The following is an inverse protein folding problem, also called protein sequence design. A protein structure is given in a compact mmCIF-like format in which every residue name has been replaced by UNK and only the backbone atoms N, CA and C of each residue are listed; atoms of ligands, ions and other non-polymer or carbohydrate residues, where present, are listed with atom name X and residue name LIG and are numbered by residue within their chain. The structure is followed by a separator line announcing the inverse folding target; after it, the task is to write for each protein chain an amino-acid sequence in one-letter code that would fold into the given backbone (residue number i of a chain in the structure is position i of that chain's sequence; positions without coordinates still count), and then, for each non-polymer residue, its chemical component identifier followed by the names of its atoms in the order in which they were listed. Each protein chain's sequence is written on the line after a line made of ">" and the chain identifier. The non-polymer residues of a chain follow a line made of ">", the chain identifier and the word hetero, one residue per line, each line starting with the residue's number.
data_IF_036672346424
#
_entry.id   IF_036672346424
#
_cell.length_a   1.000
_cell.length_b   1.000
_cell.length_c   1.000
_cell.angle_alpha   90.00
_cell.angle_beta   90.00
_cell.angle_gamma   90.00
#
_symmetry.space_group_name_H-M   'P 1'
#
loop_
_entity.id
_entity.type
_entity.pdbx_description
1 polymer ?
#
# COMPACT_ATOMS: atom_id res chain seq x y z
N UNK A 1 -0.27 65.43 27.86
CA UNK A 1 0.87 65.19 26.92
C UNK A 1 1.42 63.20 26.90
N UNK A 2 0.69 62.46 26.05
CA UNK A 2 0.96 62.18 25.04
C UNK A 2 2.38 61.89 24.82
N UNK A 3 3.10 60.82 24.77
CA UNK A 3 4.09 60.36 24.08
C UNK A 3 3.74 58.43 23.66
N UNK A 4 3.28 58.81 22.21
CA UNK A 4 2.76 57.53 21.91
C UNK A 4 4.17 56.03 21.47
N UNK A 5 4.16 54.54 22.10
CA UNK A 5 4.89 53.47 21.08
C UNK A 5 4.63 52.18 20.92
N UNK A 6 4.28 52.01 19.92
CA UNK A 6 3.85 50.32 19.75
C UNK A 6 5.25 49.41 19.96
N UNK A 7 4.80 48.27 20.41
CA UNK A 7 5.51 47.40 20.12
C UNK A 7 4.93 45.64 20.06
N UNK A 8 4.11 45.14 19.15
CA UNK A 8 4.70 44.03 18.78
C UNK A 8 4.00 42.90 19.98
N UNK A 9 2.88 42.24 19.75
CA UNK A 9 2.72 40.76 19.33
C UNK A 9 3.49 40.13 20.24
N UNK A 10 3.19 39.48 21.32
CA UNK A 10 3.28 37.97 21.85
C UNK A 10 2.19 37.47 21.68
N UNK A 11 1.86 36.92 20.51
CA UNK A 11 0.86 35.78 20.09
C UNK A 11 1.85 34.53 20.35
N UNK A 12 1.19 34.47 22.20
CA UNK A 12 1.72 33.22 22.86
C UNK A 12 0.96 31.90 22.26
N UNK A 13 0.83 31.52 20.90
CA UNK A 13 1.19 30.07 20.46
C UNK A 13 1.36 29.10 20.84
N UNK A 14 0.81 28.81 21.93
CA UNK A 14 0.67 27.58 22.82
C UNK A 14 0.20 26.87 22.04
N UNK A 15 0.63 25.81 21.29
CA UNK A 15 0.91 24.55 20.65
C UNK A 15 -0.20 23.40 21.23
N UNK A 16 -1.30 23.89 21.23
CA UNK A 16 -1.85 22.64 21.62
C UNK A 16 -1.43 21.11 20.77
N UNK A 17 -0.97 20.46 21.71
CA UNK A 17 -0.27 19.56 21.69
C UNK A 17 -1.43 18.31 21.97
N UNK A 18 -2.53 18.32 20.92
CA UNK A 18 -3.71 17.08 20.65
C UNK A 18 -2.64 15.65 21.14
N UNK A 19 -2.90 14.87 21.74
CA UNK A 19 -2.82 13.44 21.73
C UNK A 19 -3.08 13.14 21.12
N UNK A 20 -3.30 12.81 19.43
CA UNK A 20 -3.69 12.43 18.74
C UNK A 20 -4.25 10.41 19.06
N UNK A 21 -4.47 10.39 19.80
CA UNK A 21 -4.97 9.17 20.62
C UNK A 21 -6.41 8.91 19.27
N UNK A 22 -6.49 8.62 18.18
CA UNK A 22 -7.80 8.40 17.63
C UNK A 22 -7.57 8.04 16.19
N UNK A 23 -8.31 6.66 16.04
CA UNK A 23 -7.71 5.73 14.83
C UNK A 23 -6.77 5.82 13.79
N UNK A 24 -6.98 4.43 13.09
CA UNK A 24 -5.66 4.57 12.01
C UNK A 24 -6.15 5.83 10.88
N UNK A 25 -5.77 6.91 10.90
CA UNK A 25 -6.55 7.81 10.08
C UNK A 25 -6.07 7.65 8.80
N UNK A 26 -6.37 8.06 7.42
CA UNK A 26 -6.44 7.89 5.93
C UNK A 26 -4.93 9.01 6.18
N UNK A 27 -4.92 10.04 6.58
CA UNK A 27 -3.89 11.48 6.89
C UNK A 27 -2.63 10.62 7.20
N UNK A 28 -2.44 9.64 8.17
CA UNK A 28 -1.46 8.85 8.76
C UNK A 28 -1.10 7.55 7.82
N UNK A 29 -1.73 6.90 7.04
CA UNK A 29 -1.81 6.28 6.11
C UNK A 29 -0.62 6.85 4.46
N UNK A 30 -1.79 7.94 4.15
CA UNK A 30 -0.81 9.00 3.61
C UNK A 30 0.12 9.78 3.65
N UNK A 31 0.46 9.97 5.18
CA UNK A 31 1.92 10.47 5.65
C UNK A 31 2.86 9.09 5.88
N UNK A 32 2.81 8.23 5.89
CA UNK A 32 3.58 7.03 5.67
C UNK A 32 3.94 6.76 3.83
N UNK A 33 2.93 6.84 3.54
CA UNK A 33 3.02 6.75 1.46
C UNK A 33 3.95 8.13 1.29
N UNK A 34 3.73 9.15 1.59
CA UNK A 34 4.30 10.46 1.06
C UNK A 34 5.63 10.43 1.74
N UNK A 35 5.81 10.09 2.82
CA UNK A 35 7.30 10.15 3.45
C UNK A 35 8.22 9.11 2.82
N UNK A 36 7.49 7.66 2.50
CA UNK A 36 8.18 6.75 1.57
C UNK A 36 8.63 7.37 0.19
N UNK A 37 7.81 8.19 -0.11
CA UNK A 37 7.75 8.23 -1.87
C UNK A 37 8.52 10.08 -2.20
N UNK A 38 9.12 10.48 -1.09
CA UNK A 38 9.85 10.97 -0.95
C UNK A 38 11.15 11.28 -0.21
N UNK A 39 11.13 9.97 0.51
CA UNK A 39 12.69 9.16 0.82
C UNK A 39 12.96 8.29 -0.72
N UNK A 40 12.15 8.54 -1.39
CA UNK A 40 12.75 7.75 -2.72
C UNK A 40 12.84 8.77 -3.48
N UNK A 41 12.55 9.75 -3.59
CA UNK A 41 12.64 10.63 -4.94
C UNK A 41 14.30 11.22 -4.10
N UNK A 42 14.53 11.22 -3.04
CA UNK A 42 16.15 11.75 -2.55
C UNK A 42 16.72 10.68 -3.00
N UNK A 43 16.66 9.57 -2.40
CA UNK A 43 17.34 8.74 -2.91
C UNK A 43 17.77 8.40 -4.76
N UNK A 44 16.72 8.69 -5.34
CA UNK A 44 17.36 8.58 -6.77
C UNK A 44 17.67 10.00 -7.02
N UNK A 45 17.74 11.37 -6.69
CA UNK A 45 18.37 12.53 -7.02
C UNK A 45 19.42 12.33 -5.92
N UNK A 46 20.11 11.76 -5.27
CA UNK A 46 21.24 11.24 -4.85
C UNK A 46 21.83 10.31 -5.94
N UNK A 47 21.22 9.27 -6.43
CA UNK A 47 21.43 8.19 -7.63
C UNK A 47 21.90 9.40 -9.00
N UNK A 48 21.33 10.08 -9.04
CA UNK A 48 21.71 10.48 -10.44
C UNK A 48 23.14 11.46 -9.99
N UNK A 49 23.08 12.50 -8.81
CA UNK A 49 24.15 13.20 -8.15
C UNK A 49 25.25 12.51 -8.28
N UNK A 50 25.51 11.22 -7.85
CA UNK A 50 26.54 10.11 -7.54
C UNK A 50 27.39 10.37 -8.84
N UNK A 51 28.78 10.78 -8.28
CA UNK A 51 30.22 11.29 -9.32
C UNK A 51 30.61 10.21 -9.75
N UNK A 52 30.62 8.97 -8.86
CA UNK A 52 31.26 8.19 -9.30
C UNK A 52 30.32 6.59 -8.47
N UNK A 53 30.96 5.33 -9.63
CA UNK A 53 30.61 4.26 -9.70
C UNK A 53 30.16 3.52 -8.08
N UNK A 54 31.50 3.53 -7.03
CA UNK A 54 31.58 3.63 -6.02
C UNK A 54 30.58 4.01 -4.88
N UNK A 55 30.15 5.52 -5.20
CA UNK A 55 29.28 6.24 -4.33
C UNK A 55 27.81 5.65 -4.54
N UNK A 56 27.57 5.29 -5.76
CA UNK A 56 26.50 4.88 -6.51
C UNK A 56 25.87 3.51 -5.61
N UNK A 57 27.06 2.71 -5.59
CA UNK A 57 27.02 1.60 -4.53
C UNK A 57 26.38 1.93 -3.25
N UNK A 58 26.76 2.93 -2.72
CA UNK A 58 27.04 3.21 -1.38
C UNK A 58 25.17 3.57 -1.06
N UNK A 59 24.96 4.62 -2.47
CA UNK A 59 23.28 5.22 -1.97
C UNK A 59 22.97 4.24 -2.39
N UNK A 60 22.79 2.97 -3.45
CA UNK A 60 21.87 2.11 -3.40
C UNK A 60 21.88 0.86 -2.61
N UNK A 61 22.65 1.32 -1.51
CA UNK A 61 22.78 0.31 0.12
C UNK A 61 21.56 0.92 0.84
N UNK A 62 21.57 2.32 0.93
CA UNK A 62 20.78 3.23 1.22
C UNK A 62 19.38 3.22 0.53
N UNK A 63 19.09 2.32 0.04
CA UNK A 63 18.10 2.34 -0.63
C UNK A 63 16.39 2.12 0.51
N UNK A 64 15.58 3.20 0.19
CA UNK A 64 14.60 3.31 0.94
C UNK A 64 14.15 1.38 1.09
N UNK A 65 13.89 1.18 2.58
CA UNK A 65 13.10 0.13 2.91
C UNK A 65 11.76 -0.15 2.90
N UNK A 66 10.98 -0.43 1.60
CA UNK A 66 9.84 -0.43 1.88
C UNK A 66 8.72 -1.64 2.94
N UNK A 67 9.59 -2.72 2.51
CA UNK A 67 8.87 -3.11 4.05
C UNK A 67 9.29 -2.60 5.24
N UNK A 68 9.69 -1.77 5.97
CA UNK A 68 9.76 -1.30 7.10
C UNK A 68 8.56 0.06 7.19
N UNK A 69 8.47 0.49 5.99
CA UNK A 69 7.49 1.40 5.67
C UNK A 69 6.20 0.59 5.62
N UNK A 70 6.16 -0.56 4.54
CA UNK A 70 4.91 -1.28 4.53
C UNK A 70 4.39 -2.13 6.36
N UNK A 71 5.40 -2.47 7.65
CA UNK A 71 5.04 -2.76 8.47
C UNK A 71 4.18 -1.59 9.31
N UNK A 72 4.52 -0.30 9.34
CA UNK A 72 4.06 0.59 9.84
C UNK A 72 2.42 0.43 9.25
N UNK A 73 2.48 0.58 8.06
CA UNK A 73 1.17 1.20 7.43
C UNK A 73 0.09 -0.23 7.55
N UNK A 74 0.58 -1.51 7.72
CA UNK A 74 0.01 -2.61 8.17
C UNK A 74 -0.37 -2.80 9.29
N UNK A 75 0.19 -2.26 10.26
CA UNK A 75 -0.49 -1.95 11.32
C UNK A 75 -1.40 -1.11 11.69
N UNK A 76 -1.33 -0.22 10.77
CA UNK A 76 -2.81 1.39 11.47
C UNK A 76 -3.91 0.10 10.33
N UNK A 77 -3.53 -0.62 9.13
CA UNK A 77 -4.70 -0.57 8.20
C UNK A 77 -5.29 -1.97 9.02
N UNK A 78 -4.70 -3.15 9.50
CA UNK A 78 -5.40 -4.15 10.40
C UNK A 78 -6.34 -3.74 11.48
N UNK A 79 -6.34 -2.66 11.42
CA UNK A 79 -7.68 -2.13 12.38
C UNK A 79 -9.09 -0.96 11.57
N UNK A 80 -8.60 -0.38 10.44
CA UNK A 80 -9.46 0.38 9.81
C UNK A 80 -9.69 -1.04 8.37
N UNK A 81 -9.69 -1.78 7.91
CA UNK A 81 -9.92 -2.67 6.87
C UNK A 81 -11.11 -2.95 6.57
N UNK A 82 -12.06 -2.01 7.03
CA UNK A 82 -13.65 -2.03 6.62
C UNK A 82 -13.72 -0.98 5.70
N UNK A 83 -12.82 -0.16 5.78
CA UNK A 83 -12.80 1.90 5.25
C UNK A 83 -12.35 1.61 3.89
N UNK A 84 -12.95 2.05 2.81
CA UNK A 84 -12.90 2.00 1.73
C UNK A 84 -11.36 2.79 1.49
N UNK A 85 -10.91 3.63 2.22
CA UNK A 85 -9.22 4.15 1.93
C UNK A 85 -8.42 3.05 2.25
N UNK A 86 -8.54 2.60 2.74
CA UNK A 86 -7.69 1.36 2.90
C UNK A 86 -7.38 0.38 1.95
N UNK A 87 -8.03 0.28 1.19
CA UNK A 87 -8.01 0.08 -0.58
C UNK A 87 -7.03 0.56 -0.79
N UNK A 88 -6.77 1.75 -1.40
CA UNK A 88 -5.63 2.24 -2.03
C UNK A 88 -4.52 1.70 -1.60
N UNK A 89 -3.78 1.79 0.06
CA UNK A 89 -2.80 1.63 0.39
C UNK A 89 -2.86 0.08 0.64
N UNK A 90 -3.89 -0.16 0.51
CA UNK A 90 -3.51 -1.88 0.56
C UNK A 90 -2.90 -2.55 -0.94
N UNK A 91 -3.47 -1.28 -1.73
CA UNK A 91 -2.92 -1.97 -3.49
C UNK A 91 -1.29 -1.33 -3.19
N UNK A 92 -0.86 -0.36 -2.39
CA UNK A 92 0.64 -0.50 -2.57
C UNK A 92 1.17 -1.55 -1.69
N UNK A 93 0.79 -1.85 -0.59
CA UNK A 93 1.30 -2.58 0.22
C UNK A 93 1.68 -4.17 -0.62
N UNK A 94 0.85 -4.58 -1.46
CA UNK A 94 0.93 -5.44 -2.43
C UNK A 94 1.92 -5.23 -3.26
N UNK A 95 2.21 -3.87 -3.83
CA UNK A 95 3.34 -3.74 -5.22
C UNK A 95 4.61 -3.44 -4.52
N UNK A 96 4.88 -3.01 -3.38
CA UNK A 96 5.84 -2.50 -2.68
C UNK A 96 6.43 -3.72 -1.60
N UNK A 97 5.39 -3.94 -1.13
CA UNK A 97 6.03 -5.07 0.13
C UNK A 97 6.54 -6.31 -0.04
N UNK A 98 7.68 -6.26 -0.57
CA UNK A 98 7.80 -7.62 -0.88
C UNK A 98 8.00 -8.55 0.23
N UNK A 99 7.95 -8.08 1.14
CA UNK A 99 8.05 -9.07 2.82
C UNK A 99 6.72 -9.58 3.19
N UNK A 100 5.77 -8.70 2.90
CA UNK A 100 4.03 -9.21 3.13
C UNK A 100 4.08 -10.99 3.44
N UNK A 101 3.71 -10.81 4.47
CA UNK A 101 3.83 -12.56 4.79
C UNK A 101 2.21 -13.31 4.35
N UNK A 102 2.03 -14.27 3.66
CA UNK A 102 0.87 -14.85 3.43
C UNK A 102 -0.48 -14.78 3.65
N UNK A 103 0.26 -14.71 5.71
CA UNK A 103 -1.22 -14.10 6.29
C UNK A 103 -2.10 -12.88 6.04
N UNK A 104 -1.34 -11.91 6.05
CA UNK A 104 -1.54 -10.84 5.78
C UNK A 104 -2.13 -10.61 4.08
N UNK A 105 -1.69 -10.96 3.08
CA UNK A 105 -1.89 -11.02 2.42
C UNK A 105 -3.93 -11.43 2.04
N UNK A 106 -3.78 -12.76 2.98
CA UNK A 106 -5.31 -13.10 3.27
C UNK A 106 -6.15 -12.62 4.04
N UNK A 107 -5.26 -11.80 5.01
CA UNK A 107 -6.51 -10.73 5.41
C UNK A 107 -6.61 -9.83 4.59
N UNK A 108 -6.13 -8.72 4.03
CA UNK A 108 -6.82 -7.94 2.86
C UNK A 108 -7.51 -8.59 1.94
N UNK A 109 -7.33 -10.03 1.50
CA UNK A 109 -8.22 -10.67 0.48
C UNK A 109 -9.78 -11.07 1.31
N UNK A 110 -9.97 -11.14 2.77
CA UNK A 110 -10.75 -11.37 3.34
C UNK A 110 -11.94 -10.36 3.65
N UNK A 111 -10.95 -9.31 3.83
CA UNK A 111 -11.43 -7.68 4.22
C UNK A 111 -12.26 -7.07 3.07
N UNK A 112 -11.29 -7.50 1.81
CA UNK A 112 -11.96 -7.19 0.35
C UNK A 112 -13.29 -7.68 0.05
N UNK A 113 -13.42 -9.09 -0.01
CA UNK A 113 -14.54 -9.70 0.21
C UNK A 113 -15.84 -9.49 0.84
N UNK A 114 -15.53 -9.37 1.95
CA UNK A 114 -16.60 -8.71 3.71
C UNK A 114 -17.26 -7.11 2.88
N UNK A 115 -16.12 -6.48 2.66
CA UNK A 115 -16.62 -5.41 2.88
C UNK A 115 -16.68 -4.00 1.83
N UNK A 116 -16.06 -4.62 0.67
CA UNK A 116 -15.68 -3.89 -0.38
C UNK A 116 -16.03 -4.36 -1.95
N UNK A 117 -16.75 -5.31 -2.06
CA UNK A 117 -16.97 -6.32 -3.50
C UNK A 117 -17.60 -5.30 -4.03
N UNK A 118 -18.61 -3.92 -3.82
CA UNK A 118 -19.27 -3.14 -4.47
C UNK A 118 -18.33 -2.05 -4.30
N UNK A 119 -17.42 -1.16 -3.86
CA UNK A 119 -16.73 -0.49 -3.88
C UNK A 119 -15.88 0.08 -5.52
N UNK A 120 -16.38 1.33 -6.22
CA UNK A 120 -15.95 1.28 -7.20
C UNK A 120 -14.11 1.95 -7.23
N UNK A 121 -13.82 1.88 -5.96
CA UNK A 121 -12.28 2.30 -5.28
C UNK A 121 -11.32 1.22 -5.32
N UNK A 122 -12.18 -0.24 -6.13
CA UNK A 122 -11.45 -1.01 -5.78
C UNK A 122 -10.66 -1.77 -7.01
N UNK A 123 -10.74 -0.95 -8.01
CA UNK A 123 -9.75 -1.21 -9.71
C UNK A 123 -8.29 -0.85 -9.33
N UNK A 124 -7.95 -0.24 -8.22
CA UNK A 124 -6.53 0.13 -7.92
C UNK A 124 -6.00 -1.13 -7.20
N UNK A 125 -6.58 -1.72 -6.39
CA UNK A 125 -6.11 -2.54 -5.57
C UNK A 125 -6.45 -4.33 -6.72
N UNK A 126 -7.84 -4.48 -7.31
CA UNK A 126 -7.69 -5.68 -8.13
C UNK A 126 -6.49 -5.67 -9.18
N UNK A 127 -5.72 -4.86 -9.69
CA UNK A 127 -4.62 -4.79 -10.60
C UNK A 127 -3.48 -4.85 -9.47
N UNK A 128 -3.42 -4.33 -8.01
CA UNK A 128 -2.20 -4.78 -7.58
C UNK A 128 -1.98 -6.49 -6.43
N UNK A 129 -3.50 -7.15 -7.10
CA UNK A 129 -3.72 -8.50 -6.68
C UNK A 129 -2.77 -9.34 -7.46
N UNK A 130 -1.97 -8.69 -8.90
CA UNK A 130 -1.49 -9.63 -9.77
C UNK A 130 0.20 -9.93 -9.17
N UNK A 131 0.05 -8.66 -7.68
CA UNK A 131 1.87 -8.96 -7.28
C UNK A 131 1.38 -9.63 -6.38
N UNK A 132 0.34 -10.49 -6.06
CA UNK A 132 -0.06 -11.52 -4.79
C UNK A 132 1.09 -12.66 -4.56
N UNK A 133 2.25 -12.89 -3.68
CA UNK A 133 3.32 -13.78 -3.82
C UNK A 133 2.78 -14.55 -2.52
N UNK A 134 3.36 -15.70 -2.87
CA UNK A 134 2.96 -17.15 -2.22
C UNK A 134 4.32 -17.15 -1.36
N UNK A 135 4.96 -16.30 -0.70
CA UNK A 135 5.78 -16.16 0.46
C UNK A 135 6.12 -17.51 1.06
N UNK A 136 7.80 -18.26 1.16
CA UNK A 136 7.82 -19.58 1.39
C UNK A 136 7.70 -20.05 2.79
N UNK A 137 6.44 -19.46 3.29
CA UNK A 137 5.44 -19.80 4.50
C UNK A 137 5.14 -21.41 3.68
N UNK A 138 4.82 -22.40 4.18
CA UNK A 138 4.26 -23.72 4.14
C UNK A 138 2.98 -23.88 4.11
N UNK A 139 2.62 -24.18 3.02
CA UNK A 139 0.91 -24.01 2.86
C UNK A 139 0.38 -24.98 3.76
N UNK A 140 -0.48 -24.71 4.93
CA UNK A 140 -1.33 -25.15 6.03
C UNK A 140 -2.40 -25.92 5.12
N UNK A 141 -1.96 -27.43 5.29
CA UNK A 141 -2.84 -28.33 4.74
C UNK A 141 -4.55 -27.78 4.94
N UNK A 142 -5.05 -27.76 3.57
CA UNK A 142 -6.49 -27.42 3.39
C UNK A 142 -6.46 -25.73 2.83
N UNK A 143 -5.35 -25.02 2.84
CA UNK A 143 -5.60 -23.64 2.17
C UNK A 143 -5.67 -23.61 1.04
N UNK A 144 -6.40 -22.61 0.41
CA UNK A 144 -6.47 -22.70 -1.51
C UNK A 144 -4.56 -21.77 -1.58
N UNK A 145 -3.71 -22.23 -2.20
CA UNK A 145 -2.72 -20.90 -2.45
C UNK A 145 -3.66 -19.16 -2.62
N UNK A 146 -2.39 -18.75 -2.68
CA UNK A 146 -3.11 -17.20 -2.44
C UNK A 146 -3.45 -16.29 -3.75
N UNK A 147 -2.53 -17.05 -4.74
CA UNK A 147 -2.85 -16.70 -6.20
C UNK A 147 -4.28 -17.36 -6.64
N UNK A 148 -4.51 -18.80 -5.82
CA UNK A 148 -5.71 -19.24 -6.83
C UNK A 148 -6.96 -18.57 -6.06
N UNK A 149 -6.86 -18.25 -4.45
CA UNK A 149 -7.90 -17.37 -4.27
C UNK A 149 -8.11 -15.64 -4.13
N UNK A 150 -6.79 -15.28 -5.06
CA UNK A 150 -6.95 -13.80 -5.82
C UNK A 150 -7.82 -14.15 -7.02
N UNK A 151 -7.32 -15.40 -7.69
CA UNK A 151 -8.47 -15.23 -8.93
C UNK A 151 -9.43 -15.43 -8.65
N UNK A 152 -10.17 -16.57 -7.79
CA UNK A 152 -11.47 -16.50 -7.41
C UNK A 152 -11.97 -15.26 -6.78
N UNK A 153 -11.83 -14.59 -6.29
CA UNK A 153 -12.10 -13.07 -5.83
C UNK A 153 -11.92 -12.28 -7.03
N UNK A 154 -11.43 -12.23 -7.81
CA UNK A 154 -11.45 -11.44 -9.06
C UNK A 154 -12.59 -12.13 -9.92
N UNK A 155 -12.65 -13.25 -10.06
CA UNK A 155 -14.05 -14.13 -10.98
C UNK A 155 -15.15 -13.06 -10.53
N UNK A 156 -15.40 -13.47 -8.78
CA UNK A 156 -16.57 -12.79 -7.73
C UNK A 156 -16.86 -11.37 -8.25
N UNK A 157 -15.59 -10.65 -8.11
CA UNK A 157 -15.49 -9.06 -8.39
C UNK A 157 -16.33 -8.81 -9.72
N UNK A 158 -15.22 -9.58 -10.83
CA UNK A 158 -16.32 -9.27 -12.23
C UNK A 158 -17.58 -9.47 -12.12
N UNK A 159 -18.05 -10.65 -11.56
CA UNK A 159 -19.88 -11.15 -11.40
C UNK A 159 -20.60 -9.91 -10.90
N UNK A 160 -19.78 -9.18 -9.61
CA UNK A 160 -20.57 -8.56 -8.49
C UNK A 160 -20.40 -7.28 -8.20
N UNK A 161 -19.32 -6.65 -8.84
CA UNK A 161 -19.27 -5.39 -8.44
C UNK A 161 -20.17 -4.71 -9.56
N UNK A 162 -21.04 -3.73 -9.45
CA UNK A 162 -21.88 -3.21 -10.20
C UNK A 162 -20.97 -1.92 -11.09
N UNK A 163 -20.04 -1.64 -11.14
CA UNK A 163 -18.82 -0.49 -12.17
C UNK A 163 -18.07 -1.43 -13.28
N UNK A 164 -18.54 -1.62 -14.49
CA UNK A 164 -17.58 -1.69 -15.74
C UNK A 164 -16.21 -1.98 -15.41
N UNK A 165 -15.76 -0.80 -14.68
CA UNK A 165 -14.28 -0.22 -15.06
C UNK A 165 -13.82 -1.29 -14.12
N UNK A 166 -14.14 -1.90 -13.07
CA UNK A 166 -14.02 -2.41 -12.29
C UNK A 166 -14.20 -3.40 -12.56
N UNK A 167 -14.82 -4.45 -13.08
CA UNK A 167 -15.08 -6.06 -14.16
C UNK A 167 -14.31 -5.90 -15.13
N UNK A 168 -13.63 -4.60 -15.47
CA UNK A 168 -12.36 -4.90 -16.59
C UNK A 168 -11.38 -4.78 -16.27
N UNK A 169 -10.78 -4.10 -15.46
CA UNK A 169 -9.70 -4.08 -14.27
C UNK A 169 -9.54 -5.67 -13.90
N UNK A 170 -10.49 -6.40 -13.19
CA UNK A 170 -10.52 -7.16 -12.91
C UNK A 170 -10.01 -8.73 -13.63
N UNK A 171 -10.92 -8.35 -14.94
CA UNK A 171 -10.73 -9.27 -15.88
C UNK A 171 -9.75 -9.20 -16.45
N UNK A 172 -8.93 -8.06 -16.52
CA UNK A 172 -7.04 -7.72 -16.91
C UNK A 172 -6.35 -8.37 -15.94
N UNK A 173 -6.35 -8.08 -14.98
CA UNK A 173 -5.76 -8.88 -13.56
C UNK A 173 -5.90 -9.88 -13.39
N UNK A 174 -6.74 -10.81 -13.79
CA UNK A 174 -7.22 -12.57 -14.28
C UNK A 174 -6.36 -13.24 -15.33
N UNK A 175 -6.26 -12.42 -16.20
CA UNK A 175 -5.88 -12.53 -17.37
C UNK A 175 -4.15 -12.51 -16.95
N UNK A 176 -3.75 -11.36 -16.78
CA UNK A 176 -1.87 -11.25 -16.06
C UNK A 176 -1.67 -12.84 -15.15
N UNK A 177 -2.43 -12.65 -14.19
CA UNK A 177 -2.06 -13.64 -13.19
C UNK A 177 -1.91 -15.22 -13.97
N UNK A 178 -3.30 -15.48 -15.26
CA UNK A 178 -3.31 -17.03 -16.00
C UNK A 178 -2.08 -17.26 -16.81
N UNK A 179 -1.63 -16.00 -17.30
CA UNK A 179 -0.83 -15.74 -18.71
C UNK A 179 0.51 -15.99 -17.70
N UNK A 180 1.04 -15.64 -16.67
CA UNK A 180 2.15 -15.86 -15.59
C UNK A 180 1.82 -17.68 -15.11
N UNK A 181 1.13 -18.12 -15.00
CA UNK A 181 0.83 -19.33 -14.84
C UNK A 181 1.22 -20.01 -16.43
N UNK A 182 0.64 -19.70 -17.51
CA UNK A 182 1.13 -20.06 -18.34
C UNK A 182 2.70 -20.04 -18.88
N UNK A 183 3.05 -19.36 -18.39
CA UNK A 183 5.18 -18.98 -18.58
C UNK A 183 5.67 -19.73 -17.99
N UNK A 184 5.27 -20.59 -16.81
CA UNK A 184 5.66 -21.38 -15.94
C UNK A 184 5.28 -23.30 -16.16
N UNK A 185 4.84 -23.40 -17.08
CA UNK A 185 5.14 -24.36 -17.93
C UNK A 185 6.16 -24.82 -19.05
N UNK A 186 6.72 -23.64 -18.82
CA UNK A 186 8.18 -24.07 -19.87
C UNK A 186 9.32 -24.47 -19.23
N UNK A 187 9.75 -25.50 -18.53
CA UNK A 187 11.01 -25.93 -17.49
C UNK A 187 11.09 -27.40 -18.37
#
# INVERSE_FOLDING_TARGET
>A
MKIFNLSCYVLAYVFFVVPFAGAATEAQAAAIITEYADAQKLWLAEMKLAPNAASLQMIRKKQPDAAAYGKRLKRLLNRDLDKQWTLKYGAWLLENDTNLTASSQRALLNALEKNHIKSPQLGSFVMAMVYLRQNNEPMRAGKIPLRSRGMQLLEKIKITNPDPKVQGQAALSLALMLSSLGEGGQV
#
